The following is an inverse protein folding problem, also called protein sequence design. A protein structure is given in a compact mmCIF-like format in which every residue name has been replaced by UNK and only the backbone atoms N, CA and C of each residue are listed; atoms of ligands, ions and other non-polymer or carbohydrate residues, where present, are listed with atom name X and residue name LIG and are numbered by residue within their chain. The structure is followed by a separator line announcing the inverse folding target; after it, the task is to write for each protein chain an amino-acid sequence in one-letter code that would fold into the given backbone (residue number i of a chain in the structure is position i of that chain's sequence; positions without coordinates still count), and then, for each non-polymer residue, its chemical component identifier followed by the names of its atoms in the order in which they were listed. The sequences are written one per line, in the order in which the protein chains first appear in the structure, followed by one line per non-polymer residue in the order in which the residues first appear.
data_IF_281612842867
#
_entry.id   IF_281612842867
#
_cell.length_a   1.000
_cell.length_b   1.000
_cell.length_c   1.000
_cell.angle_alpha   90.00
_cell.angle_beta   90.00
_cell.angle_gamma   90.00
#
_symmetry.space_group_name_H-M   'P 1'
#
loop_
_entity.id
_entity.type
_entity.pdbx_description
1 polymer ?
#
# COMPACT_ATOMS: atom_id res chain seq x y z
N UNK A 1 -40.92 -50.17 7.57
CA UNK A 1 -41.34 -49.15 6.97
C UNK A 1 -40.23 -48.01 7.70
N UNK A 2 -40.19 -48.37 9.49
CA UNK A 2 -39.33 -47.00 9.74
C UNK A 2 -37.93 -46.97 9.23
N UNK A 3 -37.18 -48.02 8.87
CA UNK A 3 -36.28 -47.57 8.78
C UNK A 3 -35.92 -46.97 7.23
N UNK A 4 -36.48 -47.11 6.38
CA UNK A 4 -36.35 -46.02 5.28
C UNK A 4 -37.13 -44.97 5.34
N UNK A 5 -37.91 -44.33 6.26
CA UNK A 5 -38.21 -43.08 6.24
C UNK A 5 -36.72 -42.64 7.43
N UNK A 6 -36.20 -43.10 8.25
CA UNK A 6 -35.12 -42.89 9.06
C UNK A 6 -33.92 -42.52 7.93
N UNK A 7 -33.42 -43.21 6.58
CA UNK A 7 -32.62 -43.59 5.34
C UNK A 7 -32.66 -42.04 5.01
N UNK A 8 -34.23 -41.63 4.58
CA UNK A 8 -34.30 -40.39 3.75
C UNK A 8 -34.45 -39.07 4.64
N UNK A 9 -34.91 -38.90 5.74
CA UNK A 9 -34.54 -38.04 6.54
C UNK A 9 -32.92 -37.46 7.09
N UNK A 10 -32.06 -38.67 7.16
CA UNK A 10 -30.75 -38.82 7.24
C UNK A 10 -29.65 -38.07 6.10
N UNK A 11 -30.28 -38.59 4.73
CA UNK A 11 -29.93 -38.06 3.27
C UNK A 11 -30.31 -37.06 2.99
N UNK A 12 -31.07 -36.01 3.68
CA UNK A 12 -31.11 -35.03 3.29
C UNK A 12 -30.93 -34.06 4.36
N UNK A 13 -30.74 -34.51 5.72
CA UNK A 13 -29.94 -33.81 6.55
C UNK A 13 -28.66 -33.43 5.97
N UNK A 14 -28.13 -33.93 5.52
CA UNK A 14 -26.57 -34.47 4.97
C UNK A 14 -26.21 -33.55 4.00
N UNK A 15 -27.00 -33.65 3.05
CA UNK A 15 -27.41 -32.53 1.84
C UNK A 15 -27.58 -31.16 1.95
N UNK A 16 -27.96 -30.60 3.41
CA UNK A 16 -27.90 -29.26 3.42
C UNK A 16 -26.77 -28.66 3.96
N UNK A 17 -26.21 -29.40 5.11
CA UNK A 17 -24.99 -28.80 5.35
C UNK A 17 -23.35 -28.93 4.55
N UNK A 18 -23.97 -29.58 3.46
CA UNK A 18 -22.91 -29.80 3.08
C UNK A 18 -22.69 -28.05 1.53
N UNK A 19 -24.21 -28.33 1.32
CA UNK A 19 -24.42 -26.61 0.47
C UNK A 19 -23.30 -25.27 1.39
N UNK A 20 -24.13 -25.13 2.43
CA UNK A 20 -23.82 -24.07 3.86
C UNK A 20 -22.29 -24.10 3.52
N UNK A 21 -21.96 -25.03 4.13
CA UNK A 21 -20.58 -25.31 4.17
C UNK A 21 -19.42 -25.10 3.01
N UNK A 22 -20.06 -25.31 1.83
CA UNK A 22 -19.64 -25.01 0.83
C UNK A 22 -19.56 -23.71 0.61
N UNK A 23 -20.93 -22.75 0.73
CA UNK A 23 -21.03 -21.72 0.21
C UNK A 23 -19.88 -20.59 1.34
N UNK A 24 -20.12 -20.89 2.07
CA UNK A 24 -19.31 -20.07 2.94
C UNK A 24 -17.81 -20.00 2.70
N UNK A 25 -17.21 -21.12 2.35
CA UNK A 25 -15.99 -21.66 1.86
C UNK A 25 -15.66 -20.88 0.35
N UNK A 26 -17.21 -20.96 -0.64
CA UNK A 26 -16.67 -20.74 -1.95
C UNK A 26 -16.42 -18.53 -1.42
N UNK A 27 -17.59 -18.13 -0.67
CA UNK A 27 -17.09 -16.83 -0.28
C UNK A 27 -15.87 -16.53 0.29
N UNK A 28 -15.50 -17.30 1.35
CA UNK A 28 -13.86 -17.08 2.19
C UNK A 28 -12.92 -16.72 0.98
N UNK A 29 -12.84 -17.98 0.38
CA UNK A 29 -11.95 -18.27 -1.02
C UNK A 29 -11.77 -17.26 -2.15
N UNK A 30 -13.03 -16.49 -2.30
CA UNK A 30 -13.25 -15.48 -3.17
C UNK A 30 -12.59 -14.47 -2.98
N UNK A 31 -12.89 -13.83 -1.50
CA UNK A 31 -12.90 -13.07 -0.97
C UNK A 31 -11.39 -12.89 -0.76
N UNK A 32 -10.60 -13.89 -0.15
CA UNK A 32 -9.20 -14.38 -0.51
C UNK A 32 -8.55 -14.02 -2.06
N UNK A 33 -9.13 -14.64 -2.84
CA UNK A 33 -8.37 -14.26 -4.20
C UNK A 33 -8.55 -13.03 -4.79
N UNK A 34 -9.73 -12.38 -4.52
CA UNK A 34 -9.58 -10.83 -4.81
C UNK A 34 -8.91 -10.31 -3.79
N UNK A 35 -8.19 -10.52 -2.81
CA UNK A 35 -7.72 -9.19 -1.91
C UNK A 35 -6.21 -9.44 -2.41
N UNK A 36 -6.35 -10.98 -2.72
CA UNK A 36 -4.71 -11.14 -3.10
C UNK A 36 -4.62 -10.61 -5.03
N UNK A 37 -5.31 -10.49 -5.86
CA UNK A 37 -5.05 -10.09 -7.09
C UNK A 37 -5.02 -8.12 -6.45
N UNK A 38 -5.87 -7.99 -5.89
CA UNK A 38 -6.27 -6.69 -5.43
C UNK A 38 -4.39 -6.44 -5.13
N UNK A 39 -3.92 -6.81 -3.97
CA UNK A 39 -2.57 -6.73 -3.78
C UNK A 39 -1.73 -6.51 -4.93
N UNK A 40 -1.69 -7.87 -5.63
CA UNK A 40 -0.63 -7.93 -6.60
C UNK A 40 -0.64 -6.44 -8.09
N UNK A 41 -2.28 -5.81 -8.07
CA UNK A 41 -2.34 -4.95 -8.89
C UNK A 41 -1.89 -3.42 -8.47
N UNK A 42 -1.94 -3.09 -7.07
CA UNK A 42 -1.28 -1.96 -6.41
C UNK A 42 0.22 -2.69 -6.01
N UNK A 43 1.08 -3.23 -5.96
CA UNK A 43 1.94 -3.12 -6.13
C UNK A 43 2.66 -3.00 -7.40
N UNK A 44 2.02 -3.74 -8.37
CA UNK A 44 2.08 -3.42 -10.49
C UNK A 44 1.60 -1.69 -10.01
N UNK A 45 1.08 -1.19 -9.95
CA UNK A 45 0.68 0.39 -10.11
C UNK A 45 2.07 1.09 -9.59
N UNK A 46 2.20 0.63 -8.33
CA UNK A 46 3.56 1.62 -7.60
C UNK A 46 4.49 1.39 -8.66
N UNK A 47 5.17 0.45 -8.60
CA UNK A 47 6.17 0.48 -9.52
C UNK A 47 5.73 0.73 -11.08
N UNK A 48 4.98 0.67 -11.61
CA UNK A 48 4.45 1.53 -12.44
C UNK A 48 4.96 3.02 -12.46
N UNK A 49 4.04 3.41 -11.45
CA UNK A 49 4.40 5.05 -11.21
C UNK A 49 5.85 5.49 -10.42
N UNK A 50 6.56 4.26 -9.65
CA UNK A 50 7.98 4.66 -9.54
C UNK A 50 9.02 4.75 -10.59
N UNK A 51 8.71 3.72 -11.82
CA UNK A 51 9.60 3.72 -13.10
C UNK A 51 8.98 4.87 -14.03
N UNK A 52 8.24 5.88 -14.36
CA UNK A 52 7.57 6.66 -14.52
C UNK A 52 7.56 8.06 -14.02
N UNK A 53 8.29 8.35 -12.88
CA UNK A 53 8.42 9.09 -11.96
C UNK A 53 10.12 9.54 -11.62
N UNK A 54 10.96 8.54 -12.73
CA UNK A 54 12.37 8.55 -13.00
C UNK A 54 12.97 7.61 -11.94
N UNK A 55 12.39 6.34 -11.60
CA UNK A 55 12.90 5.45 -10.40
C UNK A 55 14.09 4.62 -10.79
N UNK A 56 14.37 4.62 -12.14
CA UNK A 56 14.90 3.61 -13.04
C UNK A 56 16.24 4.96 -12.74
N UNK A 57 16.69 6.01 -12.95
CA UNK A 57 17.79 7.15 -12.76
C UNK A 57 17.92 6.88 -11.34
N UNK A 58 16.67 6.85 -10.66
CA UNK A 58 17.29 7.32 -9.16
C UNK A 58 18.45 5.62 -8.70
N UNK A 59 17.62 4.60 -8.89
CA UNK A 59 18.36 3.29 -8.53
C UNK A 59 19.84 3.08 -9.44
N UNK A 60 19.89 3.83 -10.84
CA UNK A 60 21.03 3.96 -11.07
C UNK A 60 22.00 4.79 -10.44
N UNK A 61 21.61 5.72 -9.97
CA UNK A 61 22.50 6.88 -9.75
C UNK A 61 22.65 6.02 -7.87
N UNK A 62 21.91 5.18 -7.43
CA UNK A 62 22.56 4.59 -5.75
C UNK A 62 23.27 3.78 -6.38
N UNK A 63 23.30 3.03 -7.63
CA UNK A 63 24.12 1.85 -7.64
C UNK A 63 25.68 2.78 -8.51
N UNK A 64 25.98 3.60 -9.20
CA UNK A 64 27.28 4.13 -9.32
C UNK A 64 28.03 5.40 -8.07
N UNK A 65 26.73 5.47 -7.16
CA UNK A 65 27.60 6.28 -5.87
C UNK A 65 28.73 5.32 -5.35
N UNK A 66 29.84 4.89 -6.20
CA UNK A 66 30.98 4.29 -5.58
C UNK A 66 31.70 5.49 -4.65
N UNK A 67 31.23 5.56 -3.48
CA UNK A 67 32.30 6.45 -2.21
C UNK A 67 32.87 7.96 -2.24
N UNK A 68 32.09 8.95 -2.69
CA UNK A 68 32.23 10.07 -2.68
C UNK A 68 31.10 10.91 -3.00
N UNK A 69 29.53 10.49 -3.13
CA UNK A 69 28.52 11.12 -3.16
C UNK A 69 27.78 11.17 -1.90
N UNK A 70 27.13 11.97 -1.33
CA UNK A 70 26.34 11.59 0.35
C UNK A 70 25.28 10.70 -0.27
N UNK A 71 25.21 9.79 0.10
CA UNK A 71 24.11 8.26 -0.15
C UNK A 71 22.88 8.89 0.12
N UNK A 72 22.47 8.65 -1.46
CA UNK A 72 20.88 8.92 -1.44
C UNK A 72 20.15 8.21 -0.12
N UNK A 73 19.40 9.18 0.19
CA UNK A 73 18.57 8.21 1.10
C UNK A 73 17.04 7.85 0.53
N UNK A 74 16.51 7.04 0.95
CA UNK A 74 15.20 6.92 0.47
C UNK A 74 14.10 6.85 1.85
N UNK A 75 13.60 7.92 1.93
CA UNK A 75 12.58 7.91 3.05
C UNK A 75 10.99 7.80 2.39
N UNK A 76 10.76 6.67 3.72
CA UNK A 76 9.27 6.32 3.79
C UNK A 76 8.05 7.73 3.72
N UNK A 77 6.74 7.56 2.82
CA UNK A 77 6.20 8.83 3.21
C UNK A 77 5.66 8.68 4.21
N UNK A 78 5.10 7.40 5.44
CA UNK A 78 5.03 7.88 6.86
C UNK A 78 5.86 8.59 7.58
N UNK A 79 7.74 8.81 7.46
CA UNK A 79 8.48 9.20 7.76
C UNK A 79 8.42 10.73 7.43
N UNK A 80 8.24 11.10 6.13
CA UNK A 80 7.83 12.60 5.47
C UNK A 80 6.97 12.92 6.31
N UNK A 81 5.95 12.54 6.14
CA UNK A 81 4.53 13.32 6.53
C UNK A 81 5.08 13.07 8.46
N UNK A 82 4.87 12.39 9.35
CA UNK A 82 5.60 13.17 10.72
C UNK A 82 6.87 13.96 10.73
N UNK A 83 8.37 13.92 9.88
CA UNK A 83 8.56 14.98 10.26
C UNK A 83 8.27 16.62 9.64
N UNK A 84 7.31 16.31 8.45
CA UNK A 84 6.48 17.65 8.40
C UNK A 84 5.21 18.21 9.51
N UNK A 85 5.54 16.86 10.43
CA UNK A 85 3.64 17.30 11.37
C UNK A 85 2.84 17.58 10.48
N UNK A 86 2.77 16.23 9.57
CA UNK A 86 1.55 16.02 8.56
C UNK A 86 1.29 17.16 7.70
N UNK A 87 2.08 17.77 6.92
CA UNK A 87 2.46 19.12 5.83
C UNK A 87 1.14 20.43 6.45
N UNK A 88 2.22 20.51 7.99
CA UNK A 88 1.29 21.67 8.38
C UNK A 88 1.85 23.21 7.76
N UNK A 89 0.46 23.98 7.75
CA UNK A 89 1.00 25.21 7.22
C UNK A 89 2.17 25.92 7.64
N UNK A 90 1.72 25.94 9.04
CA UNK A 90 3.19 26.22 9.61
C UNK A 90 4.12 26.32 9.65
N UNK A 91 4.59 25.30 9.30
CA UNK A 91 5.89 24.65 8.79
C UNK A 91 6.25 25.12 7.43
N UNK A 92 5.20 26.10 6.44
CA UNK A 92 5.90 26.31 5.05
C UNK A 92 7.41 27.09 5.31
N UNK A 93 7.89 26.92 4.51
CA UNK A 93 9.34 27.87 4.44
C UNK A 93 9.26 28.72 3.03
N UNK A 94 8.55 27.94 2.40
CA UNK A 94 8.52 28.57 1.06
C UNK A 94 7.40 28.04 0.01
N UNK A 95 6.99 28.74 -0.76
CA UNK A 95 6.04 28.20 -2.29
C UNK A 95 6.33 28.67 -3.38
N UNK A 96 6.59 27.23 -4.17
CA UNK A 96 7.10 27.86 -5.46
C UNK A 96 5.84 27.57 -6.66
N UNK A 97 6.07 27.68 -7.70
CA UNK A 97 4.70 27.63 -8.83
C UNK A 97 4.33 26.33 -8.54
N UNK A 98 5.00 24.59 -8.61
CA UNK A 98 4.24 23.84 -8.48
C UNK A 98 4.28 23.14 -7.34
N UNK A 99 4.99 23.72 -6.30
CA UNK A 99 5.38 22.82 -5.20
C UNK A 99 5.60 23.93 -3.54
N UNK A 100 4.96 23.07 -2.82
CA UNK A 100 5.24 23.71 -1.39
C UNK A 100 6.57 23.21 -1.06
N UNK A 101 7.26 23.88 -0.22
CA UNK A 101 8.44 23.23 0.81
C UNK A 101 8.28 23.23 2.26
N UNK A 102 8.02 22.47 3.05
CA UNK A 102 8.04 22.40 3.96
C UNK A 102 9.22 22.25 4.92
N UNK A 103 9.23 22.94 6.41
CA UNK A 103 10.44 22.41 7.37
C UNK A 103 10.37 20.79 8.10
N UNK A 104 11.36 19.75 7.63
CA UNK A 104 10.72 18.71 8.01
C UNK A 104 12.06 18.68 9.14
N UNK A 105 11.53 17.39 10.66
CA UNK A 105 12.30 17.32 11.08
C UNK A 105 12.55 15.76 11.68
N UNK A 106 13.41 15.01 11.05
CA UNK A 106 13.68 13.29 11.12
C UNK A 106 13.91 12.88 12.67
N UNK A 107 13.21 11.35 13.28
CA UNK A 107 13.46 11.17 14.43
C UNK A 107 14.68 11.42 14.74
N UNK A 108 16.06 12.04 14.24
CA UNK A 108 17.06 11.70 14.69
C UNK A 108 17.51 13.48 15.50
N UNK A 109 16.26 14.25 15.11
CA UNK A 109 16.29 15.68 15.46
C UNK A 109 17.17 16.54 14.09
N UNK A 110 17.34 16.00 12.41
CA UNK A 110 17.80 16.60 11.90
C UNK A 110 16.40 17.38 10.98
N UNK A 111 16.87 18.49 11.12
CA UNK A 111 16.01 19.51 10.39
C UNK A 111 16.22 19.57 8.56
N UNK A 112 15.91 19.20 7.96
CA UNK A 112 15.87 19.06 6.17
C UNK A 112 14.66 19.92 5.61
N UNK A 113 14.61 20.43 4.41
CA UNK A 113 13.68 21.14 4.36
C UNK A 113 13.00 19.51 3.09
N UNK A 114 12.00 19.70 3.09
CA UNK A 114 10.68 18.64 2.18
C UNK A 114 9.70 18.84 1.06
N UNK A 115 10.11 19.02 -0.11
CA UNK A 115 9.02 19.43 -0.89
C UNK A 115 8.39 18.59 -1.63
N UNK A 116 6.91 19.24 -1.38
CA UNK A 116 5.44 18.20 -1.82
C UNK A 116 5.29 18.75 -3.10
N UNK A 117 5.03 18.45 -4.09
CA UNK A 117 3.86 18.90 -4.93
C UNK A 117 2.78 19.29 -5.12
N UNK A 118 2.07 20.62 -5.57
CA UNK A 118 0.96 20.65 -5.38
C UNK A 118 -0.51 19.71 -5.83
N UNK A 119 -0.18 19.35 -6.98
CA UNK A 119 -0.76 18.55 -8.24
C UNK A 119 -0.96 17.40 -7.62
N UNK A 120 -0.55 16.80 -6.66
CA UNK A 120 -1.46 15.34 -6.06
C UNK A 120 -1.82 15.20 -5.12
N UNK A 121 -2.53 16.69 -4.26
CA UNK A 121 -3.94 16.83 -3.24
C UNK A 121 -5.18 17.05 -4.17
N UNK A 122 -5.12 16.61 -5.87
CA UNK A 122 -6.59 16.47 -6.45
C UNK A 122 -6.77 15.23 -6.84
#
# INVERSE_FOLDING_TARGET
MLQFIRKGINLTSCAGVGISVGSVLLLLGGYWFYHLIKRRRDIQLKAKYFERNGGLILKQQMSSADSNFESIRIFTSDELERAADGYNQDRILGEGGQSIVYKGMLSDGKIIPIKKSKIADE
#
